data_IF_274506796376
#
_entry.id   IF_274506796376
#
_cell.length_a   1.000
_cell.length_b   1.000
_cell.length_c   1.000
_cell.angle_alpha   90.00
_cell.angle_beta   90.00
_cell.angle_gamma   90.00
#
_symmetry.space_group_name_H-M   'P 1'
#
loop_
_entity.id
_entity.type
_entity.pdbx_description
1 polymer ?
#
# COMPACT_ATOMS: atom_id res chain seq x y z
N UNK A 1 -8.70 -2.86 -11.19
CA UNK A 1 -9.16 -2.69 -10.37
C UNK A 1 -10.48 -2.35 -10.68
N UNK A 2 -11.62 -1.97 -9.72
CA UNK A 2 -12.51 -0.97 -9.62
C UNK A 2 -12.22 0.53 -9.99
N UNK A 3 -13.57 1.08 -10.37
CA UNK A 3 -13.31 2.47 -11.31
C UNK A 3 -14.01 3.24 -8.97
N UNK A 4 -13.24 4.32 -9.06
CA UNK A 4 -13.94 4.82 -7.80
C UNK A 4 -14.68 6.09 -8.35
N UNK A 5 -14.99 6.97 -7.48
CA UNK A 5 -16.05 7.90 -7.89
C UNK A 5 -15.52 8.96 -9.14
N UNK A 6 -14.08 9.27 -8.62
CA UNK A 6 -13.65 10.32 -9.64
C UNK A 6 -13.51 9.50 -11.00
N UNK A 7 -13.90 8.68 -11.24
CA UNK A 7 -13.71 7.84 -12.71
C UNK A 7 -12.56 7.21 -13.07
N UNK A 8 -11.56 7.00 -11.67
CA UNK A 8 -10.11 6.51 -11.71
C UNK A 8 -10.02 5.24 -11.57
N UNK A 9 -9.29 4.07 -12.05
CA UNK A 9 -8.59 2.92 -12.06
C UNK A 9 -7.69 2.35 -12.05
N UNK A 10 -7.11 1.53 -12.34
CA UNK A 10 -5.56 0.51 -12.10
C UNK A 10 -5.70 -0.31 -13.30
N UNK A 11 -5.34 -0.75 -14.44
CA UNK A 11 -5.26 -1.62 -15.45
C UNK A 11 -3.82 -2.17 -15.88
N UNK A 12 -3.49 -3.25 -15.55
CA UNK A 12 -2.25 -3.93 -16.34
C UNK A 12 -2.22 -3.88 -17.80
N UNK A 13 -1.44 -2.92 -18.79
CA UNK A 13 -1.15 -3.17 -19.85
C UNK A 13 0.19 -3.91 -20.58
N UNK A 14 0.29 -4.50 -20.81
CA UNK A 14 1.62 -5.28 -20.92
C UNK A 14 2.55 -5.38 -19.67
N UNK A 15 3.83 -4.36 -20.03
CA UNK A 15 4.61 -4.03 -18.80
C UNK A 15 4.21 -3.11 -17.59
N UNK A 16 2.94 -2.83 -17.94
CA UNK A 16 2.60 -1.20 -17.50
C UNK A 16 1.58 -1.56 -15.92
N UNK A 17 1.37 -0.88 -15.10
CA UNK A 17 0.31 -0.42 -14.24
C UNK A 17 -0.47 1.02 -14.83
N UNK A 18 -1.36 1.04 -15.31
CA UNK A 18 -2.20 1.96 -15.92
C UNK A 18 -3.00 2.21 -15.35
N UNK A 19 -2.91 4.19 -15.05
CA UNK A 19 -4.31 4.55 -14.51
C UNK A 19 -4.88 5.19 -15.47
N UNK A 20 -5.92 5.05 -15.75
CA UNK A 20 -7.09 5.18 -16.43
C UNK A 20 -7.94 6.39 -15.90
N UNK A 21 -8.23 7.31 -16.73
CA UNK A 21 -8.48 8.27 -16.13
C UNK A 21 -9.77 8.99 -17.28
N UNK A 22 -10.21 10.09 -16.97
CA UNK A 22 -11.54 10.68 -17.67
C UNK A 22 -10.52 11.65 -18.94
N UNK A 23 -9.22 12.32 -18.51
CA UNK A 23 -8.83 13.15 -19.46
C UNK A 23 -8.22 12.56 -20.43
N UNK A 24 -7.78 11.09 -20.10
CA UNK A 24 -6.78 10.17 -20.83
C UNK A 24 -5.43 10.78 -20.87
N UNK A 25 -4.82 11.60 -19.76
CA UNK A 25 -3.83 11.69 -19.23
C UNK A 25 -2.89 10.26 -19.36
N UNK A 26 -2.11 10.18 -19.72
CA UNK A 26 -0.76 8.94 -19.52
C UNK A 26 -0.15 8.91 -18.36
N UNK A 27 -0.70 7.96 -17.74
CA UNK A 27 0.05 7.72 -16.17
C UNK A 27 -0.07 6.55 -15.83
N UNK A 28 1.31 6.13 -15.68
CA UNK A 28 1.38 4.51 -15.45
C UNK A 28 2.86 4.30 -14.62
N UNK A 29 2.70 3.17 -13.80
CA UNK A 29 4.50 2.50 -13.74
C UNK A 29 4.94 1.10 -13.96
N UNK A 30 6.08 1.34 -14.94
CA UNK A 30 6.39 -0.14 -15.14
C UNK A 30 6.58 -1.17 -14.55
N UNK A 31 6.33 -2.46 -14.71
CA UNK A 31 6.15 -3.60 -13.27
C UNK A 31 7.68 -3.79 -12.62
N UNK A 32 8.80 -3.57 -13.84
CA UNK A 32 10.06 -3.45 -13.17
C UNK A 32 10.40 -3.54 -12.15
N UNK A 33 8.88 -2.01 -11.46
CA UNK A 33 9.55 -1.43 -10.26
C UNK A 33 9.38 -2.28 -9.12
N UNK A 34 8.31 -2.87 -9.59
CA UNK A 34 8.00 -4.21 -8.29
C UNK A 34 9.12 -4.59 -8.12
N UNK A 35 9.80 -5.08 -9.18
CA UNK A 35 11.03 -6.12 -8.80
C UNK A 35 11.86 -5.09 -7.78
N UNK A 36 12.48 -4.32 -8.68
CA UNK A 36 13.35 -3.64 -8.05
C UNK A 36 12.95 -2.71 -7.01
N UNK A 37 12.16 -2.13 -6.31
CA UNK A 37 11.35 -1.68 -4.99
C UNK A 37 10.77 -2.56 -4.00
N UNK A 38 9.99 -2.96 -4.69
CA UNK A 38 9.00 -3.86 -3.86
C UNK A 38 9.88 -5.06 -3.11
N UNK A 39 10.48 -6.03 -4.00
CA UNK A 39 11.61 -6.90 -3.37
C UNK A 39 12.69 -6.54 -2.20
N UNK A 40 13.20 -5.25 -3.00
CA UNK A 40 14.67 -5.35 -2.36
C UNK A 40 14.20 -4.51 -0.75
N UNK A 41 13.09 -3.96 -0.27
CA UNK A 41 12.59 -3.39 0.63
C UNK A 41 11.54 -4.09 1.71
N UNK A 42 10.79 -5.15 1.10
CA UNK A 42 9.77 -5.48 1.23
C UNK A 42 9.95 -7.33 1.09
N UNK A 43 10.53 -7.75 0.91
CA UNK A 43 10.63 -9.10 0.65
C UNK A 43 10.90 -10.00 2.15
N UNK A 44 11.45 -9.05 3.10
CA UNK A 44 11.07 -9.91 4.22
C UNK A 44 10.35 -9.04 5.15
N UNK A 45 9.33 -9.26 5.86
CA UNK A 45 8.44 -8.03 6.84
C UNK A 45 8.29 -9.08 7.98
N UNK A 46 8.29 -8.37 9.54
CA UNK A 46 7.84 -8.35 10.31
C UNK A 46 6.63 -7.77 10.44
N UNK A 47 5.43 -8.56 10.76
CA UNK A 47 4.31 -7.90 10.63
C UNK A 47 3.39 -7.91 11.64
N UNK A 48 3.57 -7.06 12.75
CA UNK A 48 3.02 -6.71 14.15
C UNK A 48 1.67 -6.28 14.06
N UNK A 49 0.78 -6.94 14.69
CA UNK A 49 -0.79 -6.33 15.36
C UNK A 49 -1.09 -6.06 16.95
N UNK A 50 -1.09 -5.01 17.07
CA UNK A 50 -1.42 -4.41 18.31
C UNK A 50 -2.86 -4.24 18.66
N UNK A 51 -3.61 -4.73 19.49
CA UNK A 51 -4.56 -4.17 20.29
C UNK A 51 -4.47 -2.89 20.71
N UNK A 52 -5.42 -1.93 21.01
CA UNK A 52 -5.21 -0.41 21.16
C UNK A 52 -6.46 0.04 22.46
N UNK A 53 -5.81 0.77 23.64
CA UNK A 53 -6.52 1.21 24.49
C UNK A 53 -7.16 2.58 24.71
N UNK A 54 -7.93 3.18 25.03
CA UNK A 54 -7.46 4.11 25.59
C UNK A 54 -8.25 5.33 24.13
N UNK A 55 -8.42 6.89 23.75
CA UNK A 55 -8.65 7.57 22.87
C UNK A 55 -7.39 7.79 22.03
N UNK A 56 -8.24 7.30 20.59
CA UNK A 56 -7.19 7.70 19.15
C UNK A 56 -6.16 8.98 19.47
N UNK A 57 -4.90 8.87 18.78
CA UNK A 57 -4.32 9.66 18.67
C UNK A 57 -4.13 10.62 19.35
N UNK A 58 -4.12 10.41 20.78
CA UNK A 58 -3.92 11.23 22.18
C UNK A 58 -3.01 10.43 22.93
N UNK A 59 -2.30 11.27 23.96
CA UNK A 59 -1.10 11.02 25.25
C UNK A 59 -1.86 9.62 25.84
N UNK A 60 -2.98 9.39 25.29
CA UNK A 60 -3.31 7.94 26.39
C UNK A 60 -3.90 6.76 25.47
N UNK A 61 -3.37 6.83 24.75
CA UNK A 61 -3.83 6.00 23.19
C UNK A 61 -1.95 5.15 23.72
N UNK A 62 -2.75 2.95 24.51
CA UNK A 62 -2.15 2.70 24.55
C UNK A 62 -1.73 1.27 23.54
N UNK A 63 -0.99 0.58 23.37
CA UNK A 63 -0.72 -0.21 22.42
C UNK A 63 -0.02 -1.10 22.82
N UNK A 64 -0.84 -2.70 22.70
CA UNK A 64 -0.37 -3.93 23.24
C UNK A 64 0.01 -4.73 21.77
N UNK A 65 1.31 -4.98 21.29
CA UNK A 65 1.62 -6.54 20.30
C UNK A 65 1.08 -7.87 20.91
N UNK A 66 0.14 -8.36 20.62
CA UNK A 66 -0.23 -9.76 21.08
C UNK A 66 -0.35 -10.43 19.37
N UNK A 67 0.46 -10.40 18.86
CA UNK A 67 0.38 -10.91 17.59
C UNK A 67 1.11 -10.40 16.48
N UNK A 68 2.34 -11.92 15.67
CA UNK A 68 2.90 -11.20 14.95
C UNK A 68 3.67 -12.19 13.97
N UNK A 69 3.75 -12.01 13.13
CA UNK A 69 4.43 -12.76 11.94
C UNK A 69 5.40 -12.52 11.06
N UNK A 70 6.53 -13.39 10.51
CA UNK A 70 7.42 -13.38 9.78
C UNK A 70 6.97 -13.66 8.87
N UNK A 71 7.15 -12.71 7.58
CA UNK A 71 6.77 -13.09 6.32
C UNK A 71 8.29 -12.94 5.51
N UNK A 72 8.17 -14.29 3.99
CA UNK A 72 8.88 -13.76 3.33
C UNK A 72 8.84 -14.76 2.04
N UNK A 73 9.78 -13.96 1.18
CA UNK A 73 9.45 -14.29 -0.49
C UNK A 73 8.17 -13.44 -0.91
N UNK A 74 8.47 -12.01 -1.20
CA UNK A 74 7.23 -11.94 -1.80
C UNK A 74 6.91 -12.06 -2.96
N UNK A 75 5.68 -12.43 -3.33
CA UNK A 75 5.29 -12.75 -4.60
C UNK A 75 4.48 -11.99 -5.56
N UNK A 76 5.40 -11.18 -6.44
CA UNK A 76 4.67 -10.71 -7.66
C UNK A 76 3.46 -10.65 -8.39
N UNK A 77 3.67 -12.14 -8.29
CA UNK A 77 1.90 -12.68 -9.02
C UNK A 77 1.27 -12.48 -8.04
N UNK A 78 0.69 -12.83 -7.41
CA UNK A 78 -0.15 -12.54 -5.89
C UNK A 78 -0.24 -11.04 -5.47
N UNK A 79 0.83 -10.24 -6.01
CA UNK A 79 0.84 -8.50 -6.00
C UNK A 79 -0.20 -8.08 -6.72
N UNK A 80 0.22 -8.66 -8.16
CA UNK A 80 -0.52 -8.31 -8.94
C UNK A 80 -1.94 -8.55 -8.92
N UNK A 81 -2.26 -9.62 -8.68
CA UNK A 81 -3.92 -10.39 -8.60
C UNK A 81 -4.48 -9.45 -7.91
N UNK A 82 -3.88 -9.36 -6.35
CA UNK A 82 -4.10 -8.36 -5.41
C UNK A 82 -4.42 -6.98 -6.12
N UNK A 83 -4.10 -6.80 -6.62
CA UNK A 83 -4.54 -5.67 -7.53
C UNK A 83 -5.81 -5.51 -8.32
N UNK A 84 -5.53 -6.70 -8.57
CA UNK A 84 -6.77 -6.93 -10.02
C UNK A 84 -7.95 -7.25 -9.39
N UNK A 85 -8.17 -8.28 -8.18
CA UNK A 85 -8.93 -8.27 -7.08
C UNK A 85 -9.49 -7.49 -6.38
N UNK A 86 -8.95 -5.93 -6.41
CA UNK A 86 -9.10 -4.65 -5.61
C UNK A 86 -9.05 -5.01 -4.37
N UNK A 87 -7.77 -5.71 -3.94
CA UNK A 87 -7.83 -6.31 -2.28
C UNK A 87 -6.69 -5.21 -2.20
N UNK A 88 -5.48 -4.77 -3.11
CA UNK A 88 -4.65 -3.52 -3.05
C UNK A 88 -5.06 -2.19 -3.60
N UNK A 89 -4.60 -1.57 -3.43
CA UNK A 89 -4.80 0.23 -3.95
C UNK A 89 -3.65 0.66 -4.27
N UNK A 90 -3.91 1.59 -5.19
CA UNK A 90 -3.17 2.65 -5.57
C UNK A 90 -3.61 3.72 -5.34
N UNK A 91 -2.65 4.63 -3.90
CA UNK A 91 -3.03 5.46 -3.58
C UNK A 91 -2.52 6.88 -3.83
N UNK A 92 -3.18 7.61 -4.54
CA UNK A 92 -2.14 9.15 -4.76
C UNK A 92 -2.78 10.16 -3.96
N UNK A 93 -1.03 10.50 -3.01
CA UNK A 93 -1.22 10.79 -1.65
C UNK A 93 -0.60 12.58 -2.09
N UNK A 94 -1.13 13.06 -2.34
CA UNK A 94 -0.74 14.45 -2.77
C UNK A 94 -1.76 15.85 -2.04
N UNK A 95 -0.97 16.29 -1.35
CA UNK A 95 -1.64 17.13 -0.09
C UNK A 95 -1.29 18.71 0.11
N UNK A 96 -0.93 19.07 0.90
CA UNK A 96 -0.50 20.49 1.52
C UNK A 96 0.50 20.25 2.74
N UNK A 97 1.22 20.72 3.07
CA UNK A 97 1.84 20.72 4.53
C UNK A 97 0.98 21.63 5.23
N UNK A 98 0.20 21.27 6.14
CA UNK A 98 -0.99 21.76 7.51
C UNK A 98 -0.38 22.80 8.43
N UNK A 99 0.83 22.49 8.55
CA UNK A 99 1.72 23.13 10.00
C UNK A 99 3.10 23.31 9.84
N UNK A 100 4.05 24.12 10.65
CA UNK A 100 5.15 24.18 10.56
C UNK A 100 5.54 25.52 9.27
N UNK A 101 7.39 25.63 8.95
CA UNK A 101 7.79 26.46 7.68
C UNK A 101 7.38 26.55 6.65
N UNK A 102 6.49 25.15 6.06
CA UNK A 102 6.09 25.06 4.78
C UNK A 102 4.82 24.92 5.01
N UNK A 103 3.94 25.55 5.74
CA UNK A 103 2.01 25.43 5.64
C UNK A 103 1.86 26.50 4.56
N UNK A 104 0.57 25.43 4.17
CA UNK A 104 0.57 26.23 2.14
C UNK A 104 0.89 25.41 1.53
N UNK A 105 1.85 24.98 1.78
CA UNK A 105 3.02 24.83 0.60
C UNK A 105 2.16 23.26 -0.44
N UNK A 106 2.25 22.74 -1.10
CA UNK A 106 2.28 21.44 -1.89
C UNK A 106 3.26 20.25 -1.29
N UNK A 107 2.41 19.24 -1.57
CA UNK A 107 3.26 18.17 -0.58
C UNK A 107 2.65 16.83 -1.39
N UNK A 108 3.59 16.29 -1.86
CA UNK A 108 3.12 15.03 -2.47
C UNK A 108 4.11 14.00 -1.13
N UNK A 109 3.39 13.21 -0.30
CA UNK A 109 3.72 12.11 -0.36
C UNK A 109 4.49 10.60 -0.81
N UNK A 110 4.31 10.99 -1.95
CA UNK A 110 3.93 9.94 -2.92
C UNK A 110 3.22 8.66 -3.31
N UNK A 111 3.72 7.93 -3.88
CA UNK A 111 2.49 6.79 -4.56
C UNK A 111 2.29 6.01 -3.64
N UNK A 112 1.31 5.51 -3.10
CA UNK A 112 1.40 4.30 -2.08
C UNK A 112 0.25 3.14 -2.68
N UNK A 113 1.42 1.64 -2.38
CA UNK A 113 0.50 0.80 -2.31
C UNK A 113 0.03 0.10 -1.12
N UNK A 114 -1.33 0.22 -1.28
CA UNK A 114 -1.67 -0.49 0.27
C UNK A 114 -2.61 -1.23 0.28
N UNK A 115 -2.23 -2.25 1.51
CA UNK A 115 -3.04 -3.38 1.11
C UNK A 115 -4.42 -3.46 2.24
N UNK A 116 -5.47 -3.78 2.67
CA UNK A 116 -6.03 -4.48 3.68
C UNK A 116 -5.64 -5.39 4.75
N UNK A 117 -5.45 -5.47 5.81
CA UNK A 117 -4.46 -6.26 6.93
C UNK A 117 -4.39 -7.63 6.82
N UNK A 118 -6.17 -7.78 7.04
CA UNK A 118 -6.62 -9.27 6.75
C UNK A 118 -6.40 -9.88 5.21
N UNK A 119 -5.69 -8.81 4.22
CA UNK A 119 -5.05 -9.28 2.72
C UNK A 119 -3.82 -9.76 2.38
N UNK A 120 -3.11 -8.68 3.85
CA UNK A 120 -1.79 -8.67 4.26
C UNK A 120 -0.93 -9.78 3.57
N UNK A 121 -1.13 -10.90 4.20
CA UNK A 121 -0.51 -12.63 4.33
C UNK A 121 -0.68 -12.75 3.02
N UNK A 122 -1.41 -12.33 2.03
CA UNK A 122 -1.95 -13.04 0.95
C UNK A 122 -0.84 -12.60 -0.43
N UNK A 123 0.38 -11.68 0.25
CA UNK A 123 0.90 -11.38 -0.79
C UNK A 123 2.52 -11.90 -0.87
N UNK A 124 2.83 -12.98 0.23
CA UNK A 124 4.08 -13.48 0.41
C UNK A 124 3.78 -14.86 0.09
N UNK A 125 4.97 -16.06 0.07
CA UNK A 125 4.70 -17.35 -0.45
C UNK A 125 4.81 -17.98 0.97
N UNK A 126 5.90 -17.25 1.97
CA UNK A 126 5.76 -18.00 3.35
C UNK A 126 5.73 -16.79 4.35
N UNK A 127 4.95 -17.67 5.61
CA UNK A 127 4.54 -16.55 6.41
C UNK A 127 4.92 -17.95 7.77
N UNK A 128 5.28 -17.54 8.75
CA UNK A 128 5.03 -18.17 10.49
C UNK A 128 4.72 -16.90 11.21
N UNK A 129 3.89 -17.30 12.39
CA UNK A 129 3.37 -16.68 13.44
C UNK A 129 4.39 -16.99 14.26
N UNK A 130 4.38 -16.39 14.93
CA UNK A 130 5.89 -16.06 16.13
C UNK A 130 5.54 -15.16 17.20
N UNK A 131 4.33 -14.56 17.58
CA UNK A 131 3.43 -14.55 18.86
C UNK A 131 1.99 -14.51 18.72
#
# INVERSE_FOLDING_TARGET
SRKNPQSFKVVFEGEKLVLKNKSKIAIYWPISIFDDVLKAKSDKILLAFAETKGERKTKNEKFHFAEAYLLSNLNINKFKSAIESDKLKIDIRIGVYRSGKNKGKYHDHGTGFRINKRDFLDLFDNFTQII
#
